data_IF_447327260535
#
_entry.id   IF_447327260535
#
_cell.length_a   1.000
_cell.length_b   1.000
_cell.length_c   1.000
_cell.angle_alpha   90.00
_cell.angle_beta   90.00
_cell.angle_gamma   90.00
#
_symmetry.space_group_name_H-M   'P 1'
#
loop_
_entity.id
_entity.type
_entity.pdbx_description
1 polymer ?
#
# COMPACT_ATOMS: atom_id res chain seq x y z
N UNK A 1 0.97 -21.93 3.68
CA UNK A 1 0.52 -21.13 4.95
C UNK A 1 1.31 -20.36 5.07
N UNK A 2 1.41 -19.10 5.38
CA UNK A 2 2.66 -18.24 6.15
C UNK A 2 3.07 -19.02 7.33
N UNK A 3 4.73 -19.24 7.05
CA UNK A 3 5.38 -19.80 8.15
C UNK A 3 6.08 -19.07 9.36
N UNK A 4 4.96 -19.37 10.60
CA UNK A 4 5.61 -18.52 11.92
C UNK A 4 6.59 -19.41 12.66
N UNK A 5 7.42 -18.85 13.19
CA UNK A 5 8.52 -19.35 13.89
C UNK A 5 8.55 -18.85 15.33
N UNK A 6 9.35 -20.19 16.09
CA UNK A 6 9.49 -19.57 17.77
C UNK A 6 8.17 -19.54 18.64
N UNK A 7 8.75 -18.65 19.68
CA UNK A 7 7.84 -18.66 20.86
C UNK A 7 6.27 -18.33 20.78
N UNK A 8 5.57 -19.05 21.04
CA UNK A 8 3.57 -18.51 20.86
C UNK A 8 3.31 -17.05 21.72
N UNK A 9 4.78 -16.94 22.73
CA UNK A 9 4.07 -16.06 24.00
C UNK A 9 5.61 -15.01 23.14
N UNK A 10 6.29 -15.09 22.56
CA UNK A 10 7.25 -14.05 22.34
C UNK A 10 6.39 -12.78 21.24
N UNK A 11 6.87 -11.62 22.57
CA UNK A 11 6.72 -10.16 21.96
C UNK A 11 7.57 -9.76 21.39
N UNK A 12 8.77 -10.45 20.48
CA UNK A 12 9.68 -9.99 19.54
C UNK A 12 9.19 -10.55 18.16
N UNK A 13 8.55 -9.90 17.17
CA UNK A 13 8.25 -10.56 16.09
C UNK A 13 9.02 -9.76 15.22
N UNK A 14 9.99 -10.41 13.75
CA UNK A 14 10.14 -10.23 12.74
C UNK A 14 9.37 -10.90 11.71
N UNK A 15 10.34 -10.02 10.32
CA UNK A 15 9.58 -10.69 9.43
C UNK A 15 11.04 -11.59 8.80
N UNK A 16 11.00 -12.41 7.29
CA UNK A 16 12.32 -12.48 6.48
C UNK A 16 11.07 -12.88 5.47
N UNK A 17 12.12 -12.40 4.39
CA UNK A 17 11.42 -12.24 3.07
C UNK A 17 12.84 -13.55 2.28
N UNK A 18 11.40 -14.59 1.92
CA UNK A 18 11.94 -15.80 1.40
C UNK A 18 12.16 -16.04 0.02
N UNK A 19 13.06 -16.66 -0.97
CA UNK A 19 12.79 -16.57 -2.23
C UNK A 19 14.47 -16.68 -3.06
N UNK A 20 14.48 -17.78 -3.63
CA UNK A 20 16.23 -18.04 -4.15
C UNK A 20 16.20 -16.80 -5.09
N UNK A 21 15.55 -15.98 -5.72
CA UNK A 21 16.21 -15.06 -6.96
C UNK A 21 16.98 -14.01 -6.05
N UNK A 22 16.58 -13.95 -4.89
CA UNK A 22 17.38 -13.08 -3.81
C UNK A 22 18.99 -13.09 -4.32
N UNK A 23 18.97 -14.16 -4.34
CA UNK A 23 20.71 -14.65 -4.98
C UNK A 23 21.18 -14.20 -6.02
N UNK A 24 20.30 -13.76 -7.04
CA UNK A 24 20.45 -13.02 -8.28
C UNK A 24 20.87 -11.85 -8.07
N UNK A 25 20.66 -10.85 -7.04
CA UNK A 25 21.00 -9.83 -6.79
C UNK A 25 22.40 -9.69 -5.72
N UNK A 26 23.42 -9.24 -6.19
CA UNK A 26 24.37 -8.99 -4.73
C UNK A 26 24.49 -8.11 -3.93
N UNK A 27 23.57 -6.89 -4.34
CA UNK A 27 23.12 -6.07 -3.22
C UNK A 27 21.76 -5.65 -3.22
N UNK A 28 20.27 -6.05 -2.31
CA UNK A 28 19.31 -5.63 -2.43
C UNK A 28 18.90 -3.99 -2.17
N UNK A 29 19.64 -4.06 -1.27
CA UNK A 29 19.75 -2.02 -1.39
C UNK A 29 19.69 -1.36 -2.50
N UNK A 30 19.95 -2.01 -3.68
CA UNK A 30 19.65 -1.32 -5.33
C UNK A 30 18.37 -1.45 -6.18
N UNK A 31 17.76 -2.72 -5.32
CA UNK A 31 16.50 -3.14 -5.49
C UNK A 31 15.67 -2.20 -5.47
N UNK A 32 14.21 -2.68 -6.23
CA UNK A 32 12.92 -1.82 -5.84
C UNK A 32 12.30 -2.96 -5.36
N UNK A 33 11.06 -3.00 -4.85
CA UNK A 33 10.20 -3.78 -4.13
C UNK A 33 8.72 -3.45 -3.84
N UNK A 34 7.83 -4.24 -4.06
CA UNK A 34 6.27 -3.97 -3.94
C UNK A 34 5.91 -4.88 -3.01
N UNK A 35 5.50 -4.13 -1.76
CA UNK A 35 4.42 -4.89 -0.92
C UNK A 35 3.35 -4.81 -1.09
N UNK A 36 2.69 -5.62 -1.28
CA UNK A 36 1.22 -6.43 -1.46
C UNK A 36 0.46 -5.97 -0.24
N UNK A 37 -0.59 -5.29 -0.06
CA UNK A 37 -0.76 -5.66 1.19
C UNK A 37 -2.75 -6.23 1.27
N UNK A 38 -2.78 -6.71 1.10
CA UNK A 38 -4.71 -6.97 1.00
C UNK A 38 -5.34 -6.45 2.60
N UNK A 39 -6.54 -5.86 2.11
CA UNK A 39 -6.87 -4.80 3.40
C UNK A 39 -7.93 -5.95 3.93
N UNK A 40 -8.42 -6.90 3.57
CA UNK A 40 -9.12 -8.18 4.64
C UNK A 40 -8.82 -9.31 4.23
N UNK A 41 -9.03 -10.15 4.96
CA UNK A 41 -8.93 -11.50 4.59
C UNK A 41 -7.49 -12.18 5.25
N UNK A 42 -6.24 -11.60 5.05
CA UNK A 42 -5.26 -11.81 5.74
C UNK A 42 -5.04 -11.29 7.20
N UNK A 43 -4.41 -12.08 7.97
CA UNK A 43 -4.15 -11.40 8.76
C UNK A 43 -2.51 -10.72 9.42
N UNK A 44 -1.73 -11.50 8.92
CA UNK A 44 -0.48 -11.20 8.52
C UNK A 44 0.01 -9.86 7.69
N UNK A 45 -1.22 -8.91 6.94
CA UNK A 45 -1.10 -7.41 6.37
C UNK A 45 -1.71 -6.73 7.56
N UNK A 46 -1.47 -6.98 9.02
CA UNK A 46 -2.05 -6.54 10.26
C UNK A 46 -0.89 -6.19 11.25
N UNK A 47 -1.24 -5.12 12.22
CA UNK A 47 -0.74 -4.85 13.35
C UNK A 47 0.79 -5.18 13.16
N UNK A 48 1.56 -6.09 14.64
CA UNK A 48 2.81 -6.66 14.65
C UNK A 48 3.27 -7.06 13.07
N UNK A 49 2.58 -7.75 12.84
CA UNK A 49 2.83 -8.85 11.64
C UNK A 49 3.15 -7.77 10.34
N UNK A 50 2.22 -6.60 10.20
CA UNK A 50 2.34 -5.65 9.09
C UNK A 50 3.61 -4.54 9.44
N UNK A 51 4.16 -4.06 10.73
CA UNK A 51 4.69 -3.61 11.30
C UNK A 51 6.12 -3.97 10.84
N UNK A 52 6.32 -5.51 11.14
CA UNK A 52 7.52 -6.02 10.70
C UNK A 52 7.68 -6.18 9.84
N UNK A 53 7.17 -6.65 8.66
CA UNK A 53 7.05 -6.72 6.87
C UNK A 53 7.46 -5.07 6.90
N UNK A 54 6.85 -4.12 6.91
CA UNK A 54 7.66 -2.31 6.87
C UNK A 54 8.97 -2.69 7.67
N UNK A 55 9.10 -2.44 8.23
CA UNK A 55 10.64 -2.39 8.77
C UNK A 55 11.61 -3.14 7.94
N UNK A 56 11.49 -4.52 7.71
CA UNK A 56 11.97 -5.02 7.08
C UNK A 56 12.02 -5.00 5.76
N UNK A 57 11.28 -4.52 5.29
CA UNK A 57 11.15 -4.27 3.56
C UNK A 57 12.05 -2.32 3.47
N UNK A 58 11.85 -1.54 4.32
CA UNK A 58 12.70 -0.55 4.66
C UNK A 58 14.05 -0.39 4.48
N UNK A 59 13.88 -1.43 5.48
CA UNK A 59 15.75 -1.84 5.51
C UNK A 59 16.28 -3.01 5.04
N UNK A 60 15.48 -3.57 4.06
CA UNK A 60 16.56 -4.25 2.98
C UNK A 60 16.54 -3.73 1.57
N UNK A 61 15.85 -3.29 1.13
CA UNK A 61 15.56 -2.72 -0.34
C UNK A 61 15.76 -1.19 -0.82
N UNK A 62 16.29 -0.43 -2.11
CA UNK A 62 16.44 0.31 -1.62
C UNK A 62 15.39 1.31 -2.46
N UNK A 63 14.05 0.74 -2.54
CA UNK A 63 13.49 1.59 -2.31
C UNK A 63 11.88 0.70 -2.42
N UNK A 64 10.74 1.05 -1.53
CA UNK A 64 9.71 0.15 -1.16
C UNK A 64 8.29 0.53 -1.54
N UNK A 65 7.42 0.24 -3.01
CA UNK A 65 6.07 0.73 -2.78
C UNK A 65 5.40 -0.33 -1.91
N UNK A 66 4.25 0.24 -0.86
CA UNK A 66 3.36 -0.55 -0.23
C UNK A 66 1.76 0.08 -0.91
N UNK A 67 1.79 -1.15 -1.92
CA UNK A 67 0.48 -1.55 -2.32
C UNK A 67 -1.15 -1.84 -1.37
N UNK A 68 -1.58 -0.69 -1.06
CA UNK A 68 -2.98 -1.28 -0.42
C UNK A 68 -3.82 -1.44 -1.78
N UNK A 69 -4.21 -2.87 -1.61
CA UNK A 69 -5.03 -3.39 -2.63
C UNK A 69 -6.09 -3.40 -2.44
N UNK A 70 -7.33 -2.28 -2.13
CA UNK A 70 -8.02 -1.64 -1.90
C UNK A 70 -9.35 -1.32 -2.78
N UNK A 71 -9.41 -0.88 -3.75
CA UNK A 71 -10.61 -0.30 -5.01
C UNK A 71 -10.77 -2.19 -5.34
N UNK A 72 -9.69 -2.53 -5.68
CA UNK A 72 -9.38 -4.80 -6.33
C UNK A 72 -10.86 -4.70 -5.39
N UNK A 73 -11.07 -4.85 -4.60
CA UNK A 73 -11.22 -5.41 -3.22
C UNK A 73 -13.15 -5.57 -3.56
N UNK A 74 -13.60 -4.78 -4.33
CA UNK A 74 -14.85 -4.52 -4.53
C UNK A 74 -15.66 -5.44 -5.63
N UNK A 75 -14.94 -6.69 -6.22
CA UNK A 75 -15.16 -7.77 -6.32
C UNK A 75 -15.55 -8.62 -5.17
N UNK A 76 -14.89 -8.59 -4.33
CA UNK A 76 -15.23 -9.43 -2.85
C UNK A 76 -16.41 -9.23 -2.21
N UNK A 77 -16.96 -7.34 -2.36
CA UNK A 77 -17.88 -7.14 -1.90
C UNK A 77 -19.05 -7.39 -3.08
N UNK A 78 -18.96 -7.85 -4.09
CA UNK A 78 -20.10 -8.00 -4.92
C UNK A 78 -20.61 -9.92 -4.92
N UNK A 79 -21.87 -9.16 -4.99
CA UNK A 79 -22.82 -10.51 -4.37
C UNK A 79 -23.65 -11.11 -5.75
N UNK A 80 -23.72 -10.08 -6.63
CA UNK A 80 -24.70 -10.22 -7.47
C UNK A 80 -23.59 -11.31 -8.82
N UNK A 81 -24.02 -11.65 -9.79
CA UNK A 81 -23.39 -11.88 -11.00
C UNK A 81 -23.33 -11.12 -11.45
N UNK A 82 -23.98 -10.18 -11.87
CA UNK A 82 -23.85 -9.05 -12.92
C UNK A 82 -24.75 -8.00 -12.37
N UNK A 83 -23.61 -7.28 -11.50
CA UNK A 83 -23.59 -6.26 -10.76
C UNK A 83 -23.99 -5.07 -11.93
N UNK A 84 -25.17 -4.32 -11.93
CA UNK A 84 -25.29 -2.76 -12.87
C UNK A 84 -23.91 -1.83 -12.26
N UNK A 85 -24.33 -0.99 -13.36
CA UNK A 85 -22.74 0.14 -12.82
C UNK A 85 -23.19 0.90 -12.15
N UNK A 86 -24.11 1.46 -11.44
CA UNK A 86 -24.38 2.16 -10.04
C UNK A 86 -23.64 1.39 -9.46
N UNK A 87 -24.24 0.06 -9.18
CA UNK A 87 -23.87 -0.80 -8.08
C UNK A 87 -22.54 -1.18 -7.97
N UNK A 88 -21.26 -1.16 -9.32
CA UNK A 88 -20.17 -1.63 -9.35
C UNK A 88 -19.48 -0.32 -8.62
N UNK A 89 -20.13 0.64 -9.20
CA UNK A 89 -18.93 2.60 -8.43
C UNK A 89 -19.94 2.23 -7.25
N UNK A 90 -20.56 1.98 -6.99
CA UNK A 90 -20.89 2.26 -4.81
C UNK A 90 -19.95 1.39 -4.47
N UNK A 91 -19.71 -0.11 -5.18
CA UNK A 91 -19.19 -1.14 -4.54
C UNK A 91 -17.20 -0.59 -4.59
N UNK A 92 -16.71 -0.13 -5.47
CA UNK A 92 -15.77 0.78 -5.41
C UNK A 92 -15.43 1.79 -4.37
N UNK A 93 -16.19 2.90 -4.59
CA UNK A 93 -15.98 3.82 -3.07
C UNK A 93 -16.61 3.09 -1.64
N UNK A 94 -16.89 1.71 -1.90
CA UNK A 94 -16.80 1.04 -0.41
C UNK A 94 -15.69 0.64 -0.33
N UNK A 95 -14.87 -0.02 -1.36
CA UNK A 95 -13.47 -0.56 -0.99
C UNK A 95 -12.76 0.31 -1.06
N UNK A 96 -12.92 1.66 -1.25
CA UNK A 96 -11.65 2.40 -1.11
C UNK A 96 -11.88 3.24 -0.35
N UNK A 97 -13.17 3.01 0.89
CA UNK A 97 -13.27 3.54 2.19
C UNK A 97 -12.67 2.61 3.00
N UNK A 98 -12.54 1.39 2.75
CA UNK A 98 -12.56 0.02 3.99
C UNK A 98 -10.45 -0.15 3.41
N UNK A 99 -10.14 0.58 2.17
CA UNK A 99 -8.48 0.78 2.06
C UNK A 99 -8.18 2.09 2.67
N UNK A 100 -9.32 3.52 2.50
CA UNK A 100 -8.22 4.31 3.58
C UNK A 100 -8.51 4.12 5.17
N UNK A 101 -9.64 3.47 5.74
CA UNK A 101 -9.74 3.15 7.37
C UNK A 101 -8.38 2.18 7.33
N UNK A 102 -8.18 1.47 6.89
CA UNK A 102 -7.29 0.21 6.86
C UNK A 102 -6.14 1.20 6.91
N UNK A 103 -5.56 2.03 6.26
CA UNK A 103 -4.44 2.92 5.86
C UNK A 103 -4.64 3.26 7.62
N UNK A 104 -5.61 4.19 7.89
CA UNK A 104 -5.31 4.98 9.14
C UNK A 104 -5.42 4.23 10.45
N UNK A 105 -5.79 3.35 10.41
CA UNK A 105 -5.73 2.01 11.98
C UNK A 105 -4.25 1.31 12.20
N UNK A 106 -3.60 1.46 10.62
CA UNK A 106 -2.26 1.23 10.77
C UNK A 106 -1.24 2.06 10.66
N UNK A 107 -1.40 3.31 10.37
CA UNK A 107 -0.27 4.81 9.84
C UNK A 107 1.06 4.43 10.75
N UNK A 108 0.81 3.86 12.16
CA UNK A 108 1.95 3.99 13.17
C UNK A 108 2.94 3.01 12.76
N UNK A 109 2.45 1.65 11.77
CA UNK A 109 3.43 0.76 10.89
C UNK A 109 3.91 1.46 10.31
N UNK A 110 3.36 2.38 9.04
CA UNK A 110 4.37 3.22 8.02
C UNK A 110 5.17 4.23 9.08
N UNK A 111 4.90 4.87 10.15
CA UNK A 111 5.54 5.96 10.53
C UNK A 111 7.12 5.05 11.38
N UNK A 112 6.83 3.80 11.99
CA UNK A 112 7.95 3.41 12.70
C UNK A 112 9.29 3.63 12.13
N UNK A 113 9.53 3.39 10.93
CA UNK A 113 10.86 3.23 10.41
C UNK A 113 11.34 4.63 10.14
N UNK A 114 10.31 5.72 10.23
CA UNK A 114 10.79 7.13 10.85
C UNK A 114 11.41 7.54 11.58
N UNK A 115 10.56 6.85 12.75
CA UNK A 115 10.94 7.20 14.25
C UNK A 115 10.35 7.95 15.22
N UNK A 116 8.71 7.89 13.91
CA UNK A 116 7.61 8.66 14.24
C UNK A 116 6.60 8.44 14.95
N UNK A 117 5.50 8.57 15.59
CA UNK A 117 4.13 8.29 16.10
C UNK A 117 3.26 9.09 15.26
N UNK A 118 1.86 8.54 15.73
CA UNK A 118 0.67 9.36 15.12
C UNK A 118 0.64 10.64 15.25
N UNK A 119 0.97 10.84 16.48
CA UNK A 119 0.71 11.70 17.80
C UNK A 119 1.80 12.85 16.95
N UNK A 120 3.01 12.83 16.69
CA UNK A 120 4.40 13.59 16.41
C UNK A 120 4.21 13.87 14.73
N UNK A 121 3.54 13.14 13.95
CA UNK A 121 3.36 13.00 12.60
C UNK A 121 2.20 13.80 12.87
N UNK A 122 0.90 13.82 13.31
CA UNK A 122 -0.53 14.52 13.15
C UNK A 122 0.33 16.15 13.35
N UNK A 123 1.07 16.26 14.30
CA UNK A 123 1.96 17.55 14.28
C UNK A 123 2.21 18.30 13.43
N UNK A 124 3.36 17.58 12.58
CA UNK A 124 4.13 17.81 11.12
C UNK A 124 3.07 18.03 10.32
N UNK A 125 1.86 17.18 10.28
CA UNK A 125 0.80 17.20 8.96
C UNK A 125 0.29 18.95 9.05
N UNK A 126 0.41 19.62 10.31
CA UNK A 126 -0.35 21.21 10.30
C UNK A 126 0.92 22.04 9.59
N UNK A 127 2.08 21.91 9.67
CA UNK A 127 3.21 22.02 8.63
C UNK A 127 2.95 21.90 7.13
N UNK A 128 2.25 20.87 7.08
CA UNK A 128 2.06 20.87 5.52
C UNK A 128 0.84 21.16 4.81
N UNK A 129 -0.44 21.94 5.41
CA UNK A 129 -1.47 22.43 4.73
C UNK A 129 -1.99 22.07 3.49
N UNK A 130 -3.29 21.40 3.70
CA UNK A 130 -3.67 20.30 4.00
C UNK A 130 -3.17 19.04 3.26
N UNK A 131 -1.92 18.73 3.04
CA UNK A 131 -1.92 17.18 2.52
C UNK A 131 -2.43 15.79 2.79
N UNK A 132 -3.43 15.26 2.56
CA UNK A 132 -3.78 14.17 2.72
C UNK A 132 -2.40 12.77 3.69
N UNK A 133 -2.96 12.02 4.47
CA UNK A 133 -1.70 11.63 5.22
C UNK A 133 -1.19 10.62 4.59
N UNK A 134 -1.73 10.20 3.67
CA UNK A 134 -0.72 9.43 2.66
C UNK A 134 0.39 10.15 2.09
N UNK A 135 -0.47 11.25 1.25
CA UNK A 135 0.50 11.75 0.80
C UNK A 135 1.82 12.90 1.44
N UNK A 136 1.44 13.29 2.79
CA UNK A 136 2.48 13.84 3.52
C UNK A 136 3.27 12.78 4.00
N UNK A 137 2.96 11.46 4.49
CA UNK A 137 3.35 10.28 4.83
C UNK A 137 4.81 10.22 3.30
N UNK A 138 4.30 10.14 2.26
CA UNK A 138 4.95 10.06 0.89
C UNK A 138 5.81 11.06 0.90
N UNK A 139 5.77 12.21 1.75
CA UNK A 139 7.27 13.59 1.25
C UNK A 139 7.80 13.37 2.29
N UNK A 140 7.41 13.02 3.47
CA UNK A 140 9.05 12.71 4.47
C UNK A 140 9.75 10.86 4.30
N UNK A 141 8.70 9.81 3.99
CA UNK A 141 9.34 8.59 3.82
C UNK A 141 10.59 8.84 2.46
N UNK A 142 11.80 8.62 2.75
CA UNK A 142 12.93 8.82 1.86
C UNK A 142 13.37 7.56 0.61
N UNK A 143 12.77 6.38 1.04
CA UNK A 143 12.95 5.25 0.85
C UNK A 143 11.47 3.94 0.24
N UNK A 144 10.14 4.84 0.89
CA UNK A 144 9.14 4.36 0.60
C UNK A 144 7.94 5.11 0.14
N UNK A 145 7.12 4.51 -0.51
CA UNK A 145 6.03 5.00 -0.41
C UNK A 145 5.17 4.20 -0.14
N UNK A 146 3.72 4.80 0.12
CA UNK A 146 2.00 3.95 -0.03
C UNK A 146 1.40 4.75 -0.77
N UNK A 147 0.85 3.61 -1.69
CA UNK A 147 -0.09 4.07 -2.60
C UNK A 147 -1.23 3.03 -2.57
N UNK A 148 -2.52 3.48 -2.85
CA UNK A 148 -3.70 2.75 -3.17
C UNK A 148 -3.71 2.39 -4.20
N UNK A 149 -5.10 1.57 -4.88
CA UNK A 149 -4.88 0.67 -5.86
C UNK A 149 -5.07 1.83 -6.99
N UNK A 150 -6.30 2.55 -6.65
CA UNK A 150 -5.94 3.60 -8.12
C UNK A 150 -4.63 4.55 -8.55
N UNK A 151 -3.89 5.07 -7.50
CA UNK A 151 -2.57 5.39 -7.17
C UNK A 151 -1.70 4.52 -8.33
N UNK A 152 -1.75 3.28 -8.00
CA UNK A 152 -0.99 1.98 -8.62
C UNK A 152 -1.26 1.80 -9.67
N UNK A 153 -2.29 2.03 -10.01
CA UNK A 153 -3.00 1.72 -11.92
C UNK A 153 -2.49 3.37 -12.24
N UNK A 154 -2.52 4.42 -12.22
CA UNK A 154 -1.93 5.49 -12.31
C UNK A 154 -0.55 5.78 -12.43
N UNK A 155 0.46 4.79 -11.87
CA UNK A 155 1.48 4.52 -12.03
C UNK A 155 2.21 4.29 -13.33
N UNK A 156 0.85 4.00 -14.28
CA UNK A 156 1.08 3.13 -15.58
C UNK A 156 0.03 3.70 -16.70
N UNK A 157 0.44 5.11 -17.42
CA UNK A 157 -0.59 5.32 -18.08
C UNK A 157 -0.62 4.40 -19.55
N UNK A 158 0.52 3.66 -19.92
CA UNK A 158 0.47 2.85 -21.02
C UNK A 158 -0.12 1.38 -20.90
N UNK A 159 -0.10 1.02 -19.21
CA UNK A 159 -0.86 -0.29 -18.64
C UNK A 159 -2.42 0.20 -18.80
N UNK A 160 -2.89 1.39 -18.56
CA UNK A 160 -4.03 1.90 -18.81
C UNK A 160 -4.77 1.94 -19.69
N UNK A 161 -3.85 2.21 -21.17
CA UNK A 161 -4.28 2.32 -22.39
C UNK A 161 -4.17 0.90 -22.98
N UNK A 162 -4.06 0.36 -22.81
CA UNK A 162 -3.54 -1.07 -22.59
C UNK A 162 -5.09 -2.41 -21.44
N UNK A 163 -5.38 -2.28 -20.84
CA UNK A 163 -5.75 -2.62 -19.87
C UNK A 163 -6.99 -3.18 -20.73
N UNK A 164 -7.96 -3.34 -21.16
CA UNK A 164 -8.98 -3.26 -21.84
C UNK A 164 -8.64 -5.03 -22.92
N UNK A 165 -7.25 -4.54 -23.72
CA UNK A 165 -6.98 -5.71 -24.40
C UNK A 165 -5.63 -6.99 -23.37
N UNK A 166 -5.20 -6.36 -22.31
CA UNK A 166 -4.97 -7.40 -21.43
C UNK A 166 -6.01 -8.22 -20.91
N UNK A 167 -7.04 -7.83 -20.16
CA UNK A 167 -7.93 -8.45 -19.75
C UNK A 167 -8.37 -8.97 -20.78
N UNK A 168 -8.86 -8.90 -22.29
CA UNK A 168 -9.29 -9.91 -23.40
C UNK A 168 -8.50 -11.02 -23.09
N UNK A 169 -7.09 -10.98 -23.15
CA UNK A 169 -6.12 -12.24 -23.26
C UNK A 169 -6.53 -13.42 -21.70
N UNK A 170 -6.83 -12.66 -21.05
CA UNK A 170 -7.55 -13.73 -20.28
C UNK A 170 -9.07 -14.55 -20.40
N UNK A 171 -9.30 -14.20 -21.09
CA UNK A 171 -10.64 -15.09 -22.08
C UNK A 171 -9.86 -15.84 -23.19
N UNK A 172 -9.27 -15.19 -24.13
CA UNK A 172 -8.59 -15.93 -25.18
C UNK A 172 -7.38 -16.82 -25.31
N UNK A 173 -6.56 -16.48 -24.21
CA UNK A 173 -5.26 -17.26 -23.96
C UNK A 173 -5.65 -18.12 -23.44
N UNK A 174 -5.72 -19.54 -23.51
CA UNK A 174 -5.08 -21.01 -22.85
C UNK A 174 -5.01 -20.88 -21.23
N UNK A 175 -3.48 -20.48 -21.96
CA UNK A 175 -2.35 -20.63 -20.37
C UNK A 175 -2.91 -19.35 -19.02
N UNK A 176 -3.41 -18.26 -19.58
CA UNK A 176 -4.06 -17.11 -18.75
C UNK A 176 -5.20 -17.58 -18.03
N UNK A 177 -6.24 -18.23 -18.94
CA UNK A 177 -7.66 -18.60 -18.49
C UNK A 177 -8.09 -19.45 -17.68
N UNK A 178 -6.63 -20.32 -17.83
CA UNK A 178 -7.06 -21.91 -16.84
C UNK A 178 -6.20 -21.66 -15.78
N UNK A 179 -5.25 -20.61 -15.59
CA UNK A 179 -4.60 -20.32 -14.44
C UNK A 179 -5.55 -19.69 -13.44
N UNK A 180 -6.15 -19.28 -13.89
CA UNK A 180 -7.37 -17.97 -13.10
C UNK A 180 -8.35 -19.08 -12.94
N UNK A 181 -8.58 -19.83 -13.89
CA UNK A 181 -10.04 -20.41 -13.28
C UNK A 181 -9.61 -21.82 -12.17
N UNK A 182 -8.56 -22.00 -12.18
CA UNK A 182 -7.49 -23.14 -11.71
C UNK A 182 -7.70 -22.30 -9.95
N UNK A 183 -7.31 -20.79 -9.69
CA UNK A 183 -7.65 -20.17 -8.50
C UNK A 183 -8.70 -19.90 -8.25
N UNK A 184 -9.41 -19.70 -8.99
CA UNK A 184 -11.10 -19.30 -8.79
C UNK A 184 -11.56 -20.96 -8.09
N UNK A 185 -11.79 -21.79 -8.64
CA UNK A 185 -11.83 -22.92 -8.51
C UNK A 185 -12.19 -23.64 -7.26
N UNK A 186 -10.34 -23.15 -6.78
CA UNK A 186 -10.38 -23.64 -5.35
C UNK A 186 -10.33 -22.72 -4.18
N UNK A 187 -10.64 -21.11 -4.87
CA UNK A 187 -11.26 -20.03 -4.05
C UNK A 187 -12.79 -20.39 -3.24
N UNK A 188 -13.54 -20.99 -4.58
CA UNK A 188 -15.27 -21.31 -4.26
C UNK A 188 -14.89 -22.69 -3.02
N UNK A 189 -14.17 -23.43 -3.49
CA UNK A 189 -14.23 -24.77 -3.22
C UNK A 189 -14.09 -24.12 -1.26
N UNK A 190 -13.15 -23.70 -0.72
CA UNK A 190 -12.90 -23.00 0.61
C UNK A 190 -14.14 -22.40 1.19
N UNK A 191 -14.77 -21.54 0.37
CA UNK A 191 -15.78 -21.16 0.88
C UNK A 191 -17.31 -21.85 0.33
N UNK A 192 -17.81 -22.36 0.02
CA UNK A 192 -18.63 -23.60 -0.38
C UNK A 192 -19.78 -23.88 0.90
N UNK A 193 -19.28 -23.02 2.31
CA UNK A 193 -20.04 -23.15 3.13
C UNK A 193 -20.62 -21.87 3.44
N UNK A 194 -20.13 -20.78 2.61
CA UNK A 194 -21.15 -19.64 3.05
C UNK A 194 -22.16 -19.53 2.62
N UNK A 195 -23.02 -18.58 2.83
CA UNK A 195 -24.43 -18.20 2.13
C UNK A 195 -24.69 -17.92 0.55
N UNK A 196 -23.62 -17.67 -0.04
CA UNK A 196 -23.27 -17.22 -0.83
C UNK A 196 -23.22 -18.19 -2.48
N UNK A 197 -23.93 -18.23 -3.69
CA UNK A 197 -23.70 -19.15 -4.57
C UNK A 197 -22.40 -19.24 -4.76
N UNK A 198 -22.38 -20.54 -5.32
CA UNK A 198 -20.75 -20.75 -5.70
C UNK A 198 -20.79 -19.81 -7.25
N UNK A 199 -21.64 -19.75 -7.54
CA UNK A 199 -21.33 -19.30 -9.02
C UNK A 199 -20.91 -17.62 -8.99
N UNK A 200 -21.73 -17.11 -7.61
CA UNK A 200 -21.40 -15.70 -7.57
C UNK A 200 -19.88 -15.91 -6.94
N UNK A 201 -19.32 -16.54 -6.10
CA UNK A 201 -17.85 -16.66 -5.79
C UNK A 201 -17.26 -16.83 -6.50
N UNK A 202 -17.15 -17.72 -8.11
CA UNK A 202 -16.19 -18.20 -9.07
C UNK A 202 -16.32 -17.05 -10.28
N UNK A 203 -17.56 -16.03 -10.23
CA UNK A 203 -17.57 -15.14 -11.06
C UNK A 203 -16.79 -13.77 -10.68
N UNK A 204 -17.24 -13.67 -9.25
CA UNK A 204 -16.13 -12.30 -8.61
C UNK A 204 -14.69 -12.94 -8.05
N UNK A 205 -14.63 -14.66 -8.25
CA UNK A 205 -13.02 -14.53 -7.85
C UNK A 205 -12.53 -14.44 -9.26
N UNK A 206 -12.85 -14.80 -10.06
CA UNK A 206 -12.39 -14.74 -11.48
C UNK A 206 -11.77 -13.00 -12.14
N UNK A 207 -13.26 -12.18 -11.67
CA UNK A 207 -13.32 -10.60 -12.16
C UNK A 207 -11.92 -10.48 -11.38
N UNK A 208 -11.54 -10.51 -10.20
CA UNK A 208 -10.57 -10.36 -9.31
C UNK A 208 -9.29 -10.68 -9.56
N UNK A 209 -9.06 -11.78 -10.08
CA UNK A 209 -7.57 -12.04 -10.41
C UNK A 209 -7.65 -11.59 -11.48
N UNK A 210 -8.26 -11.65 -12.86
CA UNK A 210 -8.29 -10.86 -14.10
C UNK A 210 -8.21 -9.57 -14.04
N UNK A 211 -8.53 -8.66 -13.22
CA UNK A 211 -7.93 -7.10 -12.85
C UNK A 211 -6.41 -7.62 -12.02
N UNK A 212 -6.79 -7.99 -10.75
CA UNK A 212 -5.33 -7.98 -10.11
C UNK A 212 -4.14 -8.64 -10.50
N UNK A 213 -4.19 -9.74 -11.16
CA UNK A 213 -3.07 -10.21 -11.79
C UNK A 213 -2.36 -9.75 -12.66
N UNK A 214 -2.51 -9.16 -13.99
CA UNK A 214 -1.67 -8.54 -14.57
C UNK A 214 -1.64 -6.43 -14.04
N UNK A 215 -2.39 -6.18 -13.29
CA UNK A 215 -1.93 -4.83 -13.14
C UNK A 215 -1.02 -5.02 -11.67
N UNK A 216 -0.62 -5.93 -11.02
CA UNK A 216 0.36 -6.10 -9.90
C UNK A 216 1.95 -6.12 -11.08
N UNK A 217 2.04 -7.66 -11.72
CA UNK A 217 2.56 -7.74 -12.65
C UNK A 217 3.13 -6.88 -13.67
N UNK A 218 2.49 -6.84 -14.56
CA UNK A 218 2.60 -5.70 -15.62
C UNK A 218 3.23 -4.07 -15.46
N UNK A 219 2.78 -3.61 -14.04
CA UNK A 219 3.05 -2.14 -13.53
C UNK A 219 4.24 -2.10 -12.96
N UNK A 220 4.55 -3.70 -12.26
CA UNK A 220 5.36 -3.52 -11.53
C UNK A 220 6.55 -4.16 -11.95
N UNK A 221 6.41 -4.38 -13.18
CA UNK A 221 7.88 -4.76 -14.22
C UNK A 221 8.03 -3.38 -15.37
N UNK A 222 7.19 -2.51 -15.34
CA UNK A 222 7.35 -1.66 -16.48
C UNK A 222 7.61 -0.33 -15.73
N UNK A 223 7.19 -0.46 -14.47
CA UNK A 223 8.42 0.32 -13.04
C UNK A 223 9.83 -0.40 -12.88
N UNK A 224 10.44 -0.88 -13.43
CA UNK A 224 11.54 -1.94 -12.97
C UNK A 224 11.57 -2.30 -11.74
N UNK A 225 10.85 -2.99 -10.82
CA UNK A 225 10.66 -3.74 -9.82
C UNK A 225 11.08 -4.78 -9.82
N UNK A 226 12.00 -5.47 -8.75
CA UNK A 226 12.71 -6.58 -9.23
C UNK A 226 11.88 -7.43 -8.00
N UNK A 227 11.30 -7.19 -7.15
CA UNK A 227 10.01 -8.23 -6.13
C UNK A 227 9.02 -7.66 -5.86
N UNK A 228 8.16 -8.86 -5.92
CA UNK A 228 6.77 -8.35 -5.04
C UNK A 228 7.04 -9.22 -4.11
N UNK A 229 6.72 -8.78 -2.57
CA UNK A 229 6.67 -9.15 -1.45
C UNK A 229 4.89 -9.82 -0.67
N UNK A 230 5.04 -10.32 -0.39
CA UNK A 230 3.39 -10.91 -0.04
C UNK A 230 3.55 -11.80 1.17
N UNK A 231 3.07 -11.82 2.18
CA UNK A 231 2.75 -12.92 3.34
C UNK A 231 1.93 -14.36 2.36
N UNK A 232 2.18 -15.06 1.59
CA UNK A 232 1.44 -16.29 0.92
C UNK A 232 2.52 -16.76 -0.28
N UNK A 233 2.12 -17.63 -0.38
CA UNK A 233 2.84 -18.17 -1.58
C UNK A 233 2.16 -17.19 -2.99
N UNK A 234 3.18 -17.35 -4.35
CA UNK A 234 2.79 -16.64 -5.63
C UNK A 234 1.14 -17.93 -5.91
N UNK A 235 0.47 -17.13 -6.24
CA UNK A 235 -0.77 -18.26 -6.79
C UNK A 235 -0.80 -18.53 -7.70
N UNK A 236 -1.01 -19.18 -8.79
CA UNK A 236 -0.74 -19.79 -10.41
C UNK A 236 -1.35 -18.34 -11.58
N UNK A 237 -2.40 -17.52 -10.99
CA UNK A 237 -2.48 -16.51 -12.30
C UNK A 237 -1.28 -15.55 -11.91
N UNK A 238 -1.05 -15.06 -10.95
CA UNK A 238 0.63 -14.28 -10.83
C UNK A 238 1.57 -14.78 -12.12
N UNK A 239 1.55 -16.30 -11.63
CA UNK A 239 2.67 -16.96 -12.08
C UNK A 239 2.29 -16.95 -13.85
N UNK A 240 1.63 -16.69 -14.15
CA UNK A 240 1.01 -17.00 -15.42
C UNK A 240 1.23 -15.78 -15.91
N UNK A 241 0.79 -14.80 -15.13
CA UNK A 241 1.22 -12.90 -16.02
C UNK A 241 2.51 -12.79 -15.70
N UNK A 242 2.96 -13.17 -15.03
CA UNK A 242 4.68 -12.64 -15.21
C UNK A 242 5.54 -13.39 -16.07
N UNK A 243 5.01 -15.19 -16.26
CA UNK A 243 5.46 -15.83 -17.44
C UNK A 243 5.29 -15.16 -18.65
N UNK A 244 3.48 -14.60 -18.75
CA UNK A 244 3.07 -14.04 -20.10
C UNK A 244 3.39 -12.55 -20.39
N UNK A 245 3.09 -12.15 -19.66
CA UNK A 245 3.72 -10.52 -20.06
C UNK A 245 5.14 -10.14 -20.16
N UNK A 246 6.20 -10.44 -19.51
CA UNK A 246 7.17 -10.26 -19.28
C UNK A 246 8.29 -10.91 -20.36
N UNK A 247 9.27 -10.01 -21.19
CA UNK A 247 9.70 -10.61 -22.11
C UNK A 247 11.18 -10.33 -22.33
N UNK A 248 11.88 -10.90 -23.04
CA UNK A 248 13.08 -10.27 -23.88
C UNK A 248 12.71 -8.76 -24.91
N UNK A 249 13.75 -8.39 -24.74
CA UNK A 249 13.47 -7.02 -26.19
C UNK A 249 13.54 -7.70 -27.53
N UNK A 250 14.29 -8.99 -28.00
CA UNK A 250 13.47 -9.54 -29.19
C UNK A 250 12.06 -9.93 -29.64
N UNK A 251 11.14 -10.24 -28.45
CA UNK A 251 9.74 -10.19 -29.05
C UNK A 251 9.09 -9.26 -28.19
N UNK A 252 8.88 -8.83 -29.55
CA UNK A 252 7.97 -7.29 -29.87
C UNK A 252 6.28 -7.39 -29.57
N UNK A 253 5.66 -6.91 -28.84
CA UNK A 253 4.38 -6.58 -28.64
C UNK A 253 4.23 -5.69 -27.59
N UNK A 254 3.20 -4.72 -28.02
CA UNK A 254 2.93 -3.01 -27.07
C UNK A 254 1.86 -3.96 -26.07
N UNK A 255 1.71 -5.11 -25.90
CA UNK A 255 1.46 -5.94 -24.54
C UNK A 255 2.31 -6.48 -24.00
N UNK A 256 3.34 -6.79 -24.23
CA UNK A 256 4.30 -7.32 -23.32
C UNK A 256 5.24 -6.21 -22.80
N UNK A 257 6.03 -6.21 -21.72
CA UNK A 257 7.32 -5.70 -20.87
C UNK A 257 8.39 -5.96 -20.91
N UNK A 258 8.78 -5.39 -22.17
CA UNK A 258 10.39 -5.89 -22.74
C UNK A 258 11.35 -5.39 -21.64
N UNK A 259 12.15 -6.31 -21.12
CA UNK A 259 13.31 -6.49 -20.18
C UNK A 259 14.48 -7.13 -20.85
N UNK A 260 15.45 -6.38 -20.52
CA UNK A 260 17.17 -7.16 -21.11
C UNK A 260 17.05 -8.22 -20.11
N UNK A 261 16.43 -8.45 -19.07
CA UNK A 261 16.86 -9.69 -18.12
C UNK A 261 15.67 -9.62 -17.08
N UNK A 262 14.62 -10.75 -18.01
CA UNK A 262 13.25 -10.89 -17.10
C UNK A 262 13.68 -11.75 -15.99
N UNK A 263 14.35 -12.72 -16.00
CA UNK A 263 14.77 -13.29 -14.48
C UNK A 263 15.23 -12.53 -13.11
N UNK A 264 15.24 -10.77 -13.89
CA UNK A 264 15.65 -9.91 -12.63
C UNK A 264 14.12 -9.44 -12.19
N UNK A 265 13.34 -9.25 -12.69
CA UNK A 265 12.19 -8.65 -12.31
C UNK A 265 11.18 -9.43 -12.10
N UNK A 266 10.53 -8.65 -10.88
CA UNK A 266 9.18 -9.27 -10.17
C UNK A 266 8.79 -10.29 -9.42
N UNK A 267 9.87 -10.61 -8.91
CA UNK A 267 10.22 -11.82 -8.27
C UNK A 267 9.47 -12.18 -7.06
N UNK A 268 8.88 -12.82 -7.03
CA UNK A 268 8.26 -13.61 -5.73
C UNK A 268 8.90 -13.68 -4.29
N UNK A 269 8.46 -13.05 -3.77
CA UNK A 269 9.00 -13.00 -2.28
C UNK A 269 8.25 -13.70 -1.31
N UNK A 270 8.03 -15.04 -0.68
CA UNK A 270 7.21 -14.67 0.17
C UNK A 270 7.50 -14.61 2.00
N UNK A 271 6.75 -13.69 2.57
CA UNK A 271 7.02 -13.29 4.26
C UNK A 271 6.90 -14.57 4.88
N UNK A 272 8.15 -15.41 5.92
CA UNK A 272 8.03 -15.83 7.12
C UNK A 272 8.31 -14.80 8.19
N UNK A 273 7.80 -15.41 9.33
CA UNK A 273 8.11 -14.64 10.26
C UNK A 273 8.42 -15.24 11.45
N UNK A 274 9.15 -14.80 12.40
CA UNK A 274 9.75 -15.22 13.71
C UNK A 274 9.74 -14.48 14.93
N UNK A 275 8.83 -15.13 16.13
CA UNK A 275 8.94 -14.83 17.41
C UNK A 275 9.73 -15.16 18.26
N UNK A 276 10.36 -14.06 18.85
CA UNK A 276 11.78 -14.58 20.44
C UNK A 276 11.28 -13.91 21.39
N UNK A 277 11.54 -14.29 22.65
CA UNK A 277 11.14 -13.02 24.05
C UNK A 277 12.35 -12.20 23.51
N UNK A 278 11.88 -11.09 24.35
CA UNK A 278 12.97 -10.35 24.86
C UNK A 278 13.44 -11.15 26.04
N UNK A 279 15.18 -10.98 25.94
CA UNK A 279 15.72 -11.29 27.17
C UNK A 279 15.74 -10.17 27.99
N UNK A 280 15.12 -9.75 29.56
CA UNK A 280 15.52 -8.86 30.24
C UNK A 280 16.72 -8.36 30.97
N UNK A 281 17.57 -8.91 29.82
CA UNK A 281 19.33 -8.26 29.84
C UNK A 281 19.63 -6.68 29.56
N UNK A 282 18.61 -6.11 29.29
CA UNK A 282 19.64 -4.95 28.97
C UNK A 282 18.82 -3.54 30.06
N UNK A 283 20.04 -3.32 31.24
CA UNK A 283 20.02 -2.15 31.90
C UNK A 283 19.36 -1.08 31.21
N UNK A 284 18.53 -0.01 31.36
CA UNK A 284 18.06 1.47 31.42
C UNK A 284 19.29 2.11 30.73
N UNK A 285 19.57 2.38 29.20
CA UNK A 285 20.79 3.36 29.03
C UNK A 285 19.58 4.33 29.42
N UNK A 286 19.99 5.63 30.18
CA UNK A 286 19.51 6.92 30.23
C UNK A 286 19.46 7.29 29.50
N UNK A 287 18.00 7.98 28.82
CA UNK A 287 17.98 8.96 27.36
C UNK A 287 18.35 10.29 27.90
N UNK A 288 19.53 10.96 27.55
CA UNK A 288 18.93 12.78 27.85
C UNK A 288 17.88 13.00 27.23
N UNK A 289 18.11 14.14 28.05
CA UNK A 289 16.90 14.83 27.68
C UNK A 289 16.20 15.30 26.17
N UNK A 290 15.47 15.07 25.40
CA UNK A 290 15.11 16.06 24.24
C UNK A 290 14.96 17.20 24.53
N UNK A 291 15.80 18.21 23.45
CA UNK A 291 15.33 20.04 23.51
C UNK A 291 14.25 19.99 23.23
N UNK A 292 13.19 20.88 24.19
CA UNK A 292 11.98 21.28 23.94
C UNK A 292 12.05 22.68 23.41
N UNK A 293 11.35 22.48 22.17
CA UNK A 293 11.57 23.67 21.46
C UNK A 293 9.92 24.41 22.08
N UNK A 294 9.61 25.67 22.48
CA UNK A 294 8.92 26.42 23.08
C UNK A 294 8.04 26.81 21.55
N UNK A 295 7.21 26.28 21.06
CA UNK A 295 6.32 26.61 20.24
C UNK A 295 4.61 26.61 20.82
N UNK A 296 4.50 26.41 22.00
CA UNK A 296 3.51 25.94 22.82
C UNK A 296 2.32 27.04 23.00
N UNK A 297 2.07 28.27 22.28
CA UNK A 297 1.11 29.37 22.23
C UNK A 297 0.59 29.05 20.55
N UNK A 298 1.22 29.49 19.63
CA UNK A 298 1.00 29.30 18.18
C UNK A 298 -0.19 27.70 18.20
N UNK A 299 0.79 26.44 18.55
CA UNK A 299 -0.28 25.79 18.34
C UNK A 299 -1.24 25.41 19.03
N UNK A 300 -1.49 26.15 20.10
CA UNK A 300 -2.76 26.23 20.85
C UNK A 300 -3.97 27.27 20.27
N UNK A 301 -3.00 28.24 19.79
CA UNK A 301 -4.33 29.27 19.21
C UNK A 301 -4.73 28.45 17.95
N UNK A 302 -4.03 28.09 17.14
CA UNK A 302 -4.53 27.56 15.91
C UNK A 302 -5.21 26.23 15.87
N UNK A 303 -5.04 25.29 17.32
CA UNK A 303 -5.96 24.19 17.37
C UNK A 303 -7.57 24.69 17.99
N UNK A 304 -7.65 26.07 18.24
CA UNK A 304 -8.83 26.40 19.03
C UNK A 304 -9.27 27.07 17.60
N UNK A 305 -8.52 28.14 16.60
CA UNK A 305 -9.18 27.74 15.44
C UNK A 305 -10.10 27.07 14.50
N UNK A 306 -8.66 26.22 14.76
CA UNK A 306 -9.53 25.42 13.25
C UNK A 306 -10.90 24.69 14.06
N UNK A 307 -10.78 24.42 15.24
CA UNK A 307 -11.71 23.80 16.08
C UNK A 307 -13.19 24.66 16.12
N UNK A 308 -12.93 25.57 15.83
CA UNK A 308 -13.70 27.15 15.84
C UNK A 308 -14.29 26.96 14.47
N UNK A 309 -14.08 26.89 13.12
CA UNK A 309 -13.92 27.03 11.81
C UNK A 309 -14.80 25.55 12.01
N UNK A 310 -14.07 24.32 12.52
CA UNK A 310 -15.21 23.54 11.72
C UNK A 310 -16.59 22.94 12.92
N UNK A 311 -16.32 23.66 13.85
CA UNK A 311 -17.94 23.84 14.92
C UNK A 311 -18.78 24.84 13.99
N UNK A 312 -18.78 25.41 12.68
CA UNK A 312 -19.11 26.52 12.12
C UNK A 312 -20.37 25.16 11.22
N UNK A 313 -22.00 25.97 11.35
CA UNK A 313 -22.62 25.38 10.58
C UNK A 313 -22.63 25.98 9.10
N UNK A 314 -21.31 25.47 8.09
CA UNK A 314 -21.25 26.03 6.97
C UNK A 314 -20.55 24.83 6.15
N UNK A 315 -20.45 25.03 4.62
CA UNK A 315 -20.20 23.67 3.64
C UNK A 315 -18.41 23.78 3.93
N UNK A 316 -18.22 22.03 3.89
CA UNK A 316 -16.91 22.07 4.19
C UNK A 316 -15.80 22.79 3.35
N UNK A 317 -16.15 23.16 2.12
CA UNK A 317 -15.59 23.70 1.09
C UNK A 317 -15.00 25.67 1.96
N UNK A 318 -16.41 26.17 2.29
CA UNK A 318 -15.99 27.58 2.87
C UNK A 318 -15.44 27.60 4.24
N UNK A 319 -15.29 26.53 4.95
CA UNK A 319 -14.50 25.92 5.70
C UNK A 319 -12.59 26.09 5.64
N UNK A 320 -12.84 24.91 4.71
CA UNK A 320 -11.39 25.06 4.40
C UNK A 320 -11.00 26.79 3.15
N UNK A 321 -11.65 27.53 3.03
CA UNK A 321 -11.20 28.51 2.71
C UNK A 321 -11.06 29.74 4.00
N UNK A 322 -11.59 29.35 4.75
CA UNK A 322 -11.72 30.17 6.28
C UNK A 322 -10.39 30.07 7.26
N UNK A 323 -9.82 28.82 6.80
CA UNK A 323 -8.44 28.19 7.67
C UNK A 323 -8.01 29.06 6.57
N UNK A 324 -7.34 28.82 5.40
CA UNK A 324 -6.66 29.12 4.33
C UNK A 324 -6.74 30.59 4.65
N UNK A 325 -7.65 31.69 4.87
CA UNK A 325 -7.74 32.84 4.56
C UNK A 325 -7.12 33.14 5.65
N UNK A 326 -7.02 32.65 6.81
CA UNK A 326 -6.48 33.27 8.32
C UNK A 326 -5.25 32.85 8.24
N UNK A 327 -4.94 31.90 7.66
CA UNK A 327 -3.31 31.20 7.58
C UNK A 327 -2.22 32.48 6.13
N UNK A 328 -2.96 32.61 5.01
CA UNK A 328 -2.44 33.44 4.62
C UNK A 328 -2.41 34.98 5.14
N UNK A 329 -3.19 35.39 5.95
CA UNK A 329 -3.21 36.30 6.55
C UNK A 329 -2.01 36.56 7.90
N UNK A 330 -1.93 35.77 8.48
CA UNK A 330 -1.00 35.28 9.29
C UNK A 330 0.60 35.29 9.05
N UNK A 331 0.68 34.75 7.63
CA UNK A 331 2.12 34.58 7.00
C UNK A 331 2.46 35.55 6.47
N UNK A 332 1.22 36.76 6.04
CA UNK A 332 1.90 38.22 5.50
C UNK A 332 1.93 39.12 6.32
N UNK A 333 1.66 38.85 7.57
CA UNK A 333 1.97 39.36 8.88
C UNK A 333 3.18 39.53 9.40
N UNK A 334 3.57 37.79 9.89
CA UNK A 334 4.93 37.56 10.05
C UNK A 334 5.67 38.41 8.71
N UNK A 335 5.61 37.85 7.65
CA UNK A 335 6.35 38.66 7.05
C UNK A 335 7.24 39.99 6.76
N UNK A 336 5.71 40.78 6.77
CA UNK A 336 6.13 42.66 7.56
C UNK A 336 6.88 42.74 8.50
N UNK A 337 6.81 41.61 9.72
CA UNK A 337 7.51 41.77 10.73
C UNK A 337 8.63 42.30 10.78
N UNK A 338 9.35 40.83 9.84
CA UNK A 338 10.34 40.79 10.01
C UNK A 338 11.36 41.32 8.57
N UNK A 339 10.09 42.34 7.95
CA UNK A 339 10.90 43.34 6.99
C UNK A 339 11.08 44.20 7.99
N UNK A 340 10.47 44.66 8.58
CA UNK A 340 10.57 45.78 10.05
C UNK A 340 11.50 45.94 10.83
N UNK A 341 12.14 44.68 10.97
CA UNK A 341 12.93 44.57 12.36
C UNK A 341 14.75 44.29 11.58
N UNK A 342 14.49 44.18 9.83
CA UNK A 342 15.72 44.10 9.46
C UNK A 342 16.26 45.87 8.42
N UNK A 343 15.39 46.60 8.23
CA UNK A 343 15.58 47.63 8.20
C UNK A 343 15.46 48.72 8.88
#
# INVERSE_FOLDING_TARGET
MVKVKGSKNGDILKARFEGNSKSLFPNLNKTKAVVLLSIKGNQYCTGDYLSAIIEKATAEFGFTTFLIADEVYWHNLCRDIEPNTSTVNALKEEATLLGKTYFENHLDCFLKPLGLNSTEFDSHLIEAFPLDKQAALNRIATNYEVVFWRDWLNKSNEYLSLQSQITALYQSEPVLAESVQRVASDFVRRHAHESVSNDVLMQSSTNYLIEESPAVMWIAASLGVNFIVYPGEMIASFAASRDYFIRTEEEKSPLFVSISQPKLAVNWLEVSFIRSRSTDNSKPTKNKPSVSVDDHELTRLMRGVTEGIFSLDVEHNEKIRLITDIMLTYQKRKSMDLSEMLG
#
